data_IF_402423956383
#
_entry.id   IF_402423956383
#
_cell.length_a   1.000
_cell.length_b   1.000
_cell.length_c   1.000
_cell.angle_alpha   90.00
_cell.angle_beta   90.00
_cell.angle_gamma   90.00
#
_symmetry.space_group_name_H-M   'P 1'
#
loop_
_entity.id
_entity.type
_entity.pdbx_description
1 polymer ?
#
# COMPACT_ATOMS: atom_id res chain seq x y z
N UNK A 1 -4.93 -8.43 0.59
CA UNK A 1 -5.87 -6.93 0.85
C UNK A 1 -4.79 -6.39 1.90
N UNK A 2 -5.01 -5.04 2.56
CA UNK A 2 -3.83 -4.38 3.19
C UNK A 2 -4.02 -5.27 4.81
N UNK A 3 -2.69 -5.26 5.01
CA UNK A 3 -2.46 -6.29 6.29
C UNK A 3 -1.86 -5.16 7.51
N UNK A 4 -0.88 -4.03 6.80
CA UNK A 4 -0.52 -3.10 8.02
C UNK A 4 -0.22 -1.90 7.42
N UNK A 5 0.68 -0.86 7.73
CA UNK A 5 1.03 0.22 7.35
C UNK A 5 2.22 0.82 8.25
N UNK A 6 3.51 1.07 7.69
CA UNK A 6 4.75 0.94 8.05
C UNK A 6 4.86 2.76 7.88
N UNK A 7 4.42 3.46 9.32
CA UNK A 7 4.30 4.66 9.15
C UNK A 7 5.04 5.50 9.95
N UNK A 8 6.45 5.09 9.91
CA UNK A 8 7.65 5.65 11.41
C UNK A 8 8.66 5.43 10.71
N UNK A 9 9.04 5.77 9.15
CA UNK A 9 9.53 5.92 8.34
C UNK A 9 10.91 6.58 8.79
N UNK A 10 12.04 6.37 7.94
CA UNK A 10 13.38 7.06 8.14
C UNK A 10 13.60 8.36 7.29
N UNK A 11 14.00 9.53 7.82
CA UNK A 11 14.51 10.94 7.37
C UNK A 11 14.14 11.85 6.61
N UNK A 12 13.70 12.96 6.43
CA UNK A 12 12.74 13.89 6.38
C UNK A 12 11.23 13.65 5.17
N UNK A 13 11.81 12.44 4.53
CA UNK A 13 10.59 12.79 2.98
C UNK A 13 9.98 10.94 3.48
N UNK A 14 10.64 10.34 4.44
CA UNK A 14 10.12 8.70 4.87
C UNK A 14 9.93 7.97 3.58
N UNK A 15 11.09 7.64 2.49
CA UNK A 15 10.67 7.24 1.48
C UNK A 15 10.35 5.70 1.79
N UNK A 16 11.04 5.26 2.81
CA UNK A 16 10.96 3.59 3.45
C UNK A 16 9.70 3.14 3.59
N UNK A 17 8.69 4.38 4.26
CA UNK A 17 7.12 4.37 4.58
C UNK A 17 6.25 2.92 3.15
N UNK A 18 5.49 2.41 3.89
CA UNK A 18 4.43 1.69 2.93
C UNK A 18 3.77 0.79 3.65
N UNK A 19 2.42 0.49 2.51
CA UNK A 19 1.62 -0.44 2.72
C UNK A 19 1.73 -1.69 2.52
N UNK A 20 1.71 -2.85 3.51
CA UNK A 20 1.66 -4.07 2.70
C UNK A 20 0.53 -4.79 2.68
N UNK A 21 0.21 -5.66 1.79
CA UNK A 21 -0.78 -6.23 1.03
C UNK A 21 -0.69 -7.40 0.96
N UNK A 22 -1.02 -8.61 1.60
CA UNK A 22 -1.31 -10.11 1.30
C UNK A 22 -2.40 -10.17 1.36
N UNK A 23 -2.18 -11.76 0.47
CA UNK A 23 -3.63 -12.21 0.17
C UNK A 23 -3.72 -13.23 0.91
N UNK A 24 -4.96 -13.58 2.17
CA UNK A 24 -5.26 -14.53 2.84
C UNK A 24 -6.42 -15.21 3.08
N UNK A 25 -6.45 -15.03 1.73
CA UNK A 25 -7.56 -16.12 0.75
C UNK A 25 -7.07 -17.22 0.25
N UNK A 26 -7.81 -18.47 0.05
CA UNK A 26 -7.42 -19.82 -0.45
C UNK A 26 -7.55 -19.57 -2.56
N UNK A 27 -7.72 -18.46 -3.23
CA UNK A 27 -7.59 -18.38 -4.54
C UNK A 27 -6.28 -17.36 -4.53
N UNK A 28 -6.12 -17.51 -6.25
CA UNK A 28 -4.91 -16.41 -6.38
C UNK A 28 -5.75 -14.92 -6.93
N UNK A 29 -5.45 -13.81 -6.54
CA UNK A 29 -5.94 -12.43 -6.40
C UNK A 29 -5.31 -11.53 -7.92
N UNK A 30 -5.58 -11.69 -9.12
CA UNK A 30 -5.27 -10.29 -10.18
C UNK A 30 -5.40 -8.77 -9.88
N UNK A 31 -4.45 -8.35 -9.37
CA UNK A 31 -4.50 -6.59 -8.41
C UNK A 31 -4.23 -6.06 -10.22
N UNK A 32 -4.42 -6.52 -10.97
CA UNK A 32 -3.87 -5.56 -12.53
C UNK A 32 -5.43 -4.38 -12.61
N UNK A 33 -4.83 -3.28 -12.23
CA UNK A 33 -5.85 -1.90 -12.23
C UNK A 33 -6.62 -1.97 -10.73
N UNK A 34 -6.01 -2.42 -9.92
CA UNK A 34 -6.76 -2.25 -8.41
C UNK A 34 -5.44 -0.71 -8.49
N UNK A 35 -6.38 -0.36 -7.09
CA UNK A 35 -5.89 1.40 -6.55
C UNK A 35 -5.69 0.99 -5.23
N UNK A 36 -3.95 1.32 -5.13
CA UNK A 36 -4.30 1.71 -3.70
C UNK A 36 -4.14 3.24 -3.16
N UNK A 37 -4.56 4.04 -2.64
CA UNK A 37 -5.11 5.47 -2.34
C UNK A 37 -4.87 5.60 -0.75
N UNK A 38 -3.83 6.98 -0.73
CA UNK A 38 -4.34 7.29 0.66
C UNK A 38 -5.65 8.05 0.65
N UNK A 39 -6.39 8.12 2.08
CA UNK A 39 -7.74 8.51 1.93
C UNK A 39 -7.89 10.13 2.37
N UNK A 40 -7.09 9.95 3.44
CA UNK A 40 -7.80 11.98 3.66
C UNK A 40 -7.04 12.80 2.99
N UNK A 41 -6.18 13.00 1.88
CA UNK A 41 -5.63 13.42 0.82
C UNK A 41 -6.39 13.15 -0.45
N UNK A 42 -6.89 11.71 -0.38
CA UNK A 42 -7.64 11.38 -1.72
C UNK A 42 -6.40 11.13 -2.93
N UNK A 43 -5.13 11.64 -2.61
CA UNK A 43 -3.45 11.15 -3.27
C UNK A 43 -2.62 11.16 -2.17
N UNK A 44 -1.75 10.18 -2.39
CA UNK A 44 -1.38 9.81 -3.67
C UNK A 44 -2.05 8.57 -3.78
N UNK A 45 -2.06 7.98 -5.41
CA UNK A 45 -2.26 6.51 -5.59
C UNK A 45 -1.56 6.18 -6.41
N UNK A 46 -1.72 4.52 -5.91
CA UNK A 46 -0.66 3.88 -7.04
C UNK A 46 -1.80 2.67 -7.63
N UNK A 47 -1.41 2.74 -8.93
CA UNK A 47 -2.29 1.59 -9.71
C UNK A 47 -1.65 0.26 -10.05
N UNK A 48 -1.86 -0.84 -9.51
CA UNK A 48 -0.85 -1.89 -9.81
C UNK A 48 -0.98 -2.33 -11.35
N UNK A 49 0.42 -2.23 -11.91
CA UNK A 49 0.75 -3.40 -13.05
C UNK A 49 0.13 -4.40 -13.02
N UNK A 50 0.06 -5.48 -14.44
CA UNK A 50 -0.32 -6.95 -14.20
C UNK A 50 0.66 -7.44 -12.86
N UNK A 51 0.14 -8.09 -11.66
CA UNK A 51 0.51 -8.74 -10.95
C UNK A 51 -0.48 -9.62 -10.11
N UNK A 52 -0.30 -10.82 -9.98
CA UNK A 52 -0.95 -11.80 -8.77
C UNK A 52 -0.25 -11.97 -7.90
N UNK A 53 -1.22 -11.95 -6.95
CA UNK A 53 -1.05 -12.73 -5.82
C UNK A 53 -1.57 -13.60 -5.37
N UNK A 54 -0.58 -14.77 -4.94
CA UNK A 54 -0.88 -16.21 -4.91
C UNK A 54 -1.63 -16.32 -3.27
N UNK A 55 -2.18 -17.55 -2.94
CA UNK A 55 -3.00 -17.36 -1.38
C UNK A 55 -1.34 -17.03 -0.69
N UNK A 56 -1.56 -16.55 0.74
CA UNK A 56 -0.27 -16.51 1.41
C UNK A 56 1.11 -15.43 1.22
N UNK A 57 0.97 -14.86 -0.33
CA UNK A 57 1.81 -13.68 -0.91
C UNK A 57 1.75 -12.50 -0.59
N UNK A 58 2.74 -11.78 -0.15
CA UNK A 58 2.40 -10.26 -0.39
C UNK A 58 3.30 -9.41 -0.88
N UNK A 59 2.72 -8.02 -1.09
CA UNK A 59 3.60 -7.13 -2.05
C UNK A 59 3.59 -5.75 -1.26
N UNK A 60 4.67 -4.86 -1.12
CA UNK A 60 4.71 -3.65 -0.30
C UNK A 60 4.51 -2.66 -1.67
N UNK A 61 4.30 -1.59 -1.08
CA UNK A 61 3.80 -0.04 -2.10
C UNK A 61 4.47 0.86 -1.34
N UNK A 62 5.77 1.22 -1.16
CA UNK A 62 6.77 2.29 -0.61
C UNK A 62 6.54 3.58 -0.45
N UNK A 63 6.46 4.12 -0.12
CA UNK A 63 6.45 6.20 -0.27
C UNK A 63 7.34 6.51 -1.64
N UNK A 64 9.06 6.37 -1.65
CA UNK A 64 9.29 6.79 -2.58
C UNK A 64 10.48 5.71 -2.83
N UNK A 65 10.83 4.17 -2.42
CA UNK A 65 11.87 3.53 -2.12
C UNK A 65 10.99 2.49 -3.61
N UNK A 66 12.13 1.70 -4.00
CA UNK A 66 11.85 0.39 -5.27
C UNK A 66 12.43 -0.52 -4.32
N UNK A 67 12.01 -1.70 -4.04
CA UNK A 67 12.70 -2.76 -3.09
C UNK A 67 12.00 -4.43 -3.94
N UNK A 68 12.65 -4.44 -5.32
CA UNK A 68 12.04 -5.52 -6.00
C UNK A 68 11.91 -6.81 -5.32
N UNK A 69 12.27 -7.52 -4.29
CA UNK A 69 11.91 -8.59 -3.14
C UNK A 69 10.61 -8.36 -2.81
N UNK A 70 9.87 -7.53 -2.28
CA UNK A 70 8.73 -7.04 -2.19
C UNK A 70 7.68 -6.63 -3.33
N UNK A 71 8.23 -6.99 -4.28
CA UNK A 71 7.46 -6.45 -5.90
C UNK A 71 7.69 -5.23 -6.75
N UNK A 72 8.83 -4.56 -5.64
CA UNK A 72 8.99 -3.25 -6.54
C UNK A 72 8.55 -2.19 -6.85
N UNK A 73 7.24 -2.15 -5.77
CA UNK A 73 5.97 -0.80 -6.08
C UNK A 73 6.69 0.71 -4.79
N UNK A 74 6.19 1.53 -5.62
CA UNK A 74 6.32 2.62 -5.52
C UNK A 74 5.66 3.79 -5.56
N UNK A 75 4.65 4.89 -4.97
CA UNK A 75 4.16 5.69 -5.00
C UNK A 75 4.86 7.04 -6.01
N UNK A 76 6.09 6.77 -6.12
CA UNK A 76 7.05 7.46 -6.26
C UNK A 76 7.27 9.12 -5.90
N UNK A 77 6.81 9.32 -4.23
CA UNK A 77 5.51 10.38 -4.12
C UNK A 77 7.05 11.26 -2.91
N UNK A 78 7.34 12.59 -2.94
CA UNK A 78 8.84 12.99 -2.93
C UNK A 78 8.45 13.16 -1.15
N UNK A 79 7.63 13.07 -0.67
CA UNK A 79 7.39 13.18 0.93
C UNK A 79 6.93 11.86 1.51
N UNK A 80 6.79 11.89 3.00
CA UNK A 80 5.75 11.23 3.68
C UNK A 80 4.30 11.53 3.45
N UNK A 81 3.75 10.23 2.92
CA UNK A 81 2.18 10.00 3.06
C UNK A 81 1.66 9.53 4.37
N UNK A 82 2.25 8.89 5.00
CA UNK A 82 1.41 8.39 6.23
C UNK A 82 2.23 8.98 7.53
N UNK A 83 1.10 9.95 7.72
CA UNK A 83 1.41 10.73 9.64
C UNK A 83 2.23 9.94 10.30
N UNK A 84 2.87 10.86 11.09
CA UNK A 84 3.63 10.25 12.56
C UNK A 84 2.74 10.34 13.70
N UNK A 85 1.73 11.18 13.63
CA UNK A 85 0.95 11.59 14.95
C UNK A 85 -0.17 11.56 14.69
N UNK A 86 -0.60 11.94 13.46
CA UNK A 86 -2.35 11.62 13.18
C UNK A 86 -2.61 10.93 12.11
N UNK A 87 -2.98 9.59 12.93
CA UNK A 87 -3.00 8.75 11.43
C UNK A 87 -3.96 8.94 10.65
N UNK A 88 -3.63 7.85 9.16
CA UNK A 88 -4.14 8.35 8.04
C UNK A 88 -4.82 7.47 7.79
N UNK A 89 -5.44 7.01 6.67
CA UNK A 89 -6.21 5.60 6.46
C UNK A 89 -5.76 5.19 4.64
N UNK A 90 -5.08 4.25 3.91
CA UNK A 90 -4.99 3.38 2.89
C UNK A 90 -6.39 2.89 2.89
N UNK A 91 -6.87 2.65 1.43
CA UNK A 91 -7.79 2.04 0.77
C UNK A 91 -7.13 1.82 -0.54
N UNK A 92 -7.42 0.38 -0.40
CA UNK A 92 -7.55 -0.60 -1.88
C UNK A 92 -8.72 -1.05 -2.51
N UNK A 93 -8.70 -0.51 -3.58
CA UNK A 93 -9.99 -0.50 -4.84
C UNK A 93 -9.61 -1.38 -5.95
N UNK A 94 -10.85 -2.35 -6.14
CA UNK A 94 -10.57 -2.80 -7.07
C UNK A 94 -10.60 -2.78 -8.42
N UNK A 95 -10.07 -3.39 -9.63
CA UNK A 95 -10.34 -2.82 -11.06
C UNK A 95 -11.69 -1.98 -11.40
N UNK A 96 -12.70 -2.20 -10.47
CA UNK A 96 -13.89 -1.27 -10.86
C UNK A 96 -14.21 -0.32 -9.88
N UNK A 97 -13.34 0.08 -9.23
CA UNK A 97 -13.57 0.97 -8.07
C UNK A 97 -13.77 0.79 -6.72
N UNK A 98 -14.57 -0.30 -6.53
CA UNK A 98 -15.22 -0.96 -5.44
C UNK A 98 -13.53 -0.87 -4.43
N UNK A 99 -14.64 -0.67 -2.73
CA UNK A 99 -13.57 -0.55 -2.01
C UNK A 99 -12.97 -2.19 -1.86
N UNK A 100 -12.00 -2.87 -1.08
CA UNK A 100 -11.97 -4.03 -0.67
C UNK A 100 -11.27 -4.49 0.22
N UNK A 101 -10.32 -3.05 0.62
CA UNK A 101 -9.55 -3.16 2.14
C UNK A 101 -9.50 -1.61 2.57
N UNK A 102 -9.48 -1.57 3.70
CA UNK A 102 -9.58 -0.11 4.09
C UNK A 102 -8.66 -0.33 5.50
N UNK A 103 -7.70 0.35 5.86
CA UNK A 103 -6.65 0.15 7.28
C UNK A 103 -6.13 1.24 7.50
N UNK A 104 -6.73 1.91 8.83
CA UNK A 104 -5.49 3.14 9.57
C UNK A 104 -4.92 2.59 10.78
N UNK A 105 -3.85 3.06 11.03
CA UNK A 105 -2.69 2.84 11.96
C UNK A 105 -2.89 3.91 13.34
N UNK A 106 -2.53 3.62 14.65
CA UNK A 106 -1.69 2.29 15.12
C UNK A 106 -2.60 1.10 15.48
N UNK A 107 -2.20 -0.04 15.47
CA UNK A 107 -0.93 -0.66 15.46
C UNK A 107 -0.48 -0.54 13.40
N UNK A 108 0.71 -0.15 13.75
CA UNK A 108 1.61 -0.38 12.34
C UNK A 108 2.07 -1.65 11.95
N UNK A 109 2.86 -1.73 10.68
CA UNK A 109 3.73 -2.73 10.73
C UNK A 109 4.74 -2.43 11.35
#
# INVERSE_FOLDING_TARGET
>A
MIECIFYDGTGPSEPDEYVRIRNTGTAAVDLRGWVLVDVADGYPAFEFPSHTLAPGQEVRVYTNEVHPEWGGFSFGYGRAIWHNTEPDAAALLDSHGNEVSRVTYPPGC
#
